data_IF_359254949233
#
_entry.id   IF_359254949233
#
_cell.length_a   1.000
_cell.length_b   1.000
_cell.length_c   1.000
_cell.angle_alpha   90.00
_cell.angle_beta   90.00
_cell.angle_gamma   90.00
#
_symmetry.space_group_name_H-M   'P 1'
#
loop_
_entity.id
_entity.type
_entity.pdbx_description
1 polymer ?
#
# COMPACT_ATOMS: atom_id res chain seq x y z
N UNK A 1 -17.97 -0.38 14.28
CA UNK A 1 -16.73 0.64 14.88
C UNK A 1 -16.05 -0.36 16.24
N UNK A 2 -16.78 -0.17 16.80
CA UNK A 2 -15.97 -0.21 18.42
C UNK A 2 -15.32 -1.93 18.30
N UNK A 3 -15.78 -2.62 17.75
CA UNK A 3 -15.44 -4.30 17.20
C UNK A 3 -13.98 -4.55 16.84
N UNK A 4 -13.61 -3.15 15.92
CA UNK A 4 -11.79 -3.36 15.56
C UNK A 4 -11.10 -2.94 16.52
N UNK A 5 -11.44 -2.04 17.33
CA UNK A 5 -10.60 -1.40 18.02
C UNK A 5 -10.50 -2.68 19.50
N UNK A 6 -11.94 -3.61 19.49
CA UNK A 6 -11.51 -4.11 20.73
C UNK A 6 -10.31 -5.51 20.12
N UNK A 7 -10.35 -5.79 18.78
CA UNK A 7 -9.91 -7.25 18.26
C UNK A 7 -8.11 -6.50 17.96
N UNK A 8 -8.51 -5.44 17.25
CA UNK A 8 -6.74 -5.12 17.93
C UNK A 8 -5.84 -4.95 18.47
N UNK A 9 -6.82 -4.48 19.99
CA UNK A 9 -6.06 -4.12 21.40
C UNK A 9 -5.86 -5.78 21.74
N UNK A 10 -6.66 -6.55 21.53
CA UNK A 10 -6.12 -8.23 21.76
C UNK A 10 -5.28 -8.84 21.46
N UNK A 11 -5.69 -8.85 19.89
CA UNK A 11 -4.61 -9.28 18.91
C UNK A 11 -2.86 -9.10 18.95
N UNK A 12 -2.55 -7.90 18.64
CA UNK A 12 -1.60 -6.98 18.60
C UNK A 12 -1.05 -7.49 19.54
N UNK A 13 -1.05 -7.43 21.65
CA UNK A 13 -0.70 -8.19 22.53
C UNK A 13 -0.74 -9.58 22.67
N UNK A 14 -0.45 -10.21 21.58
CA UNK A 14 -0.59 -11.69 21.42
C UNK A 14 0.45 -11.89 20.34
N UNK A 15 0.34 -10.73 19.32
CA UNK A 15 1.13 -11.19 17.39
C UNK A 15 2.60 -11.29 18.31
N UNK A 16 3.57 -12.50 17.32
CA UNK A 16 4.77 -12.23 17.67
C UNK A 16 5.28 -11.87 16.20
N UNK A 17 4.93 -11.05 15.90
CA UNK A 17 4.84 -9.98 14.65
C UNK A 17 4.58 -8.89 13.63
N UNK A 18 4.83 -8.73 12.83
CA UNK A 18 4.77 -7.23 12.40
C UNK A 18 3.03 -7.49 11.50
N UNK A 19 1.98 -7.17 12.01
CA UNK A 19 0.77 -7.16 11.90
C UNK A 19 0.39 -6.08 10.42
N UNK A 20 0.00 -5.89 9.37
CA UNK A 20 -0.20 -5.25 8.14
C UNK A 20 -1.73 -4.91 8.04
N UNK A 21 -2.56 -4.31 8.40
CA UNK A 21 -3.62 -4.37 8.14
C UNK A 21 -4.18 -3.62 6.40
N UNK A 22 -4.90 -4.38 5.78
CA UNK A 22 -4.77 -4.02 3.97
C UNK A 22 -6.49 -2.94 4.26
N UNK A 23 -5.94 -1.97 3.23
CA UNK A 23 -7.51 -0.89 3.17
C UNK A 23 -8.38 -1.77 2.71
N UNK A 24 -10.14 -1.31 2.84
CA UNK A 24 -10.64 -1.86 2.07
C UNK A 24 -10.63 -1.58 0.33
N UNK A 25 -11.29 -2.52 -0.77
CA UNK A 25 -11.13 -1.96 -1.75
C UNK A 25 -12.70 -2.55 -2.40
N UNK A 26 -13.38 -1.59 -3.04
CA UNK A 26 -12.76 -0.31 -3.19
C UNK A 26 -13.14 0.68 -1.17
N UNK A 27 -12.56 1.54 -1.23
CA UNK A 27 -12.58 1.95 0.31
C UNK A 27 -13.18 3.15 0.38
N UNK A 28 -14.99 2.60 0.37
CA UNK A 28 -16.35 3.11 0.38
C UNK A 28 -17.27 2.10 0.79
N UNK A 29 -17.85 3.36 1.47
CA UNK A 29 -19.36 1.86 1.85
C UNK A 29 -20.31 1.56 1.17
N UNK A 30 -20.34 0.16 0.83
CA UNK A 30 -21.00 -0.23 -0.32
C UNK A 30 -22.24 -1.09 -0.06
N UNK A 31 -23.96 -1.06 -0.36
CA UNK A 31 -24.81 -2.27 -0.26
C UNK A 31 -25.12 -1.98 1.18
N UNK A 32 -25.31 -0.58 1.56
CA UNK A 32 -25.53 -0.78 3.53
C UNK A 32 -24.61 -1.05 4.46
N UNK A 33 -23.15 -2.03 3.70
CA UNK A 33 -22.51 -2.12 4.74
C UNK A 33 -21.32 -1.60 5.13
N UNK A 34 -20.53 -1.14 6.13
CA UNK A 34 -19.91 0.04 6.86
C UNK A 34 -18.08 -0.36 6.40
N UNK A 35 -17.46 0.06 5.83
CA UNK A 35 -15.90 0.35 5.67
C UNK A 35 -15.18 0.57 6.48
N UNK A 36 -14.16 0.38 7.10
CA UNK A 36 -13.32 1.00 8.06
C UNK A 36 -11.54 0.96 7.96
N UNK A 37 -11.57 0.83 6.74
CA UNK A 37 -9.99 1.28 6.27
C UNK A 37 -9.83 1.58 5.23
N UNK A 38 -10.24 2.85 5.02
CA UNK A 38 -10.77 3.76 3.68
C UNK A 38 -9.65 5.37 3.79
N UNK A 39 -9.62 5.66 4.91
CA UNK A 39 -8.61 7.45 4.58
C UNK A 39 -7.82 7.29 6.19
N UNK A 40 -7.19 8.32 5.86
CA UNK A 40 -6.57 8.94 7.28
C UNK A 40 -7.51 8.76 8.69
N UNK A 41 -8.62 9.26 8.24
CA UNK A 41 -9.39 9.19 10.00
C UNK A 41 -9.63 7.52 10.63
N UNK A 42 -9.48 6.86 9.52
CA UNK A 42 -9.88 5.62 9.80
C UNK A 42 -8.64 5.14 10.52
N UNK A 43 -7.29 5.22 9.40
CA UNK A 43 -5.96 4.78 10.00
C UNK A 43 -5.77 5.36 11.26
N UNK A 44 -6.06 6.61 11.63
CA UNK A 44 -5.44 7.48 13.01
C UNK A 44 -6.92 6.60 14.07
N UNK A 45 -7.59 6.44 14.08
CA UNK A 45 -8.67 5.57 14.83
C UNK A 45 -7.81 3.99 15.06
N UNK A 46 -7.66 3.29 13.84
CA UNK A 46 -6.70 1.96 13.83
C UNK A 46 -5.70 1.82 14.88
N UNK A 47 -4.29 2.82 14.91
CA UNK A 47 -3.43 3.29 15.31
C UNK A 47 -3.31 3.27 16.41
N UNK A 48 -4.39 4.67 16.79
CA UNK A 48 -4.46 4.68 18.67
C UNK A 48 -5.78 4.13 19.13
N UNK A 49 -6.30 2.81 18.63
CA UNK A 49 -6.39 2.19 19.15
C UNK A 49 -5.65 1.20 19.75
N UNK A 50 -4.83 0.79 19.30
CA UNK A 50 -3.55 -0.56 19.05
C UNK A 50 -2.03 0.57 18.71
N UNK A 51 -1.19 1.44 19.90
CA UNK A 51 -0.24 2.00 19.35
C UNK A 51 0.94 1.65 19.37
N UNK A 52 1.00 -0.02 20.03
CA UNK A 52 2.28 -0.52 19.48
C UNK A 52 2.56 -0.85 18.28
N UNK A 53 4.00 -0.66 17.63
CA UNK A 53 4.12 -0.59 16.57
C UNK A 53 4.05 -1.96 15.45
N UNK A 54 3.64 -3.50 15.96
CA UNK A 54 3.41 -4.25 15.29
C UNK A 54 1.87 -3.97 15.13
N UNK A 55 1.15 -3.14 15.35
CA UNK A 55 -0.55 -2.50 14.52
C UNK A 55 0.16 -1.75 13.40
N UNK A 56 0.63 -2.18 12.74
CA UNK A 56 0.97 -1.60 11.27
C UNK A 56 -0.21 -1.69 10.03
N UNK A 57 0.27 -1.41 8.74
CA UNK A 57 -0.42 -1.07 7.56
C UNK A 57 0.29 -1.89 6.35
N UNK A 58 -0.59 -2.71 5.76
CA UNK A 58 -0.26 -2.86 4.20
C UNK A 58 -0.45 -1.40 3.60
N UNK A 59 0.52 -0.60 2.81
CA UNK A 59 0.23 0.10 1.80
C UNK A 59 -0.46 0.03 0.59
N UNK A 60 -1.31 -0.47 0.36
CA UNK A 60 -1.73 -0.55 -1.21
C UNK A 60 -2.72 0.58 -1.61
N UNK A 61 -1.66 1.31 -2.49
CA UNK A 61 -1.74 2.33 -3.54
C UNK A 61 -3.42 2.51 -4.21
N UNK A 62 -3.50 0.86 -5.05
CA UNK A 62 -4.46 0.99 -5.43
C UNK A 62 -5.37 0.72 -4.54
N UNK A 63 -5.72 0.49 -3.82
CA UNK A 63 -7.00 0.21 -2.79
C UNK A 63 -7.26 2.04 -2.51
N UNK A 64 -6.52 2.49 -1.63
CA UNK A 64 -6.85 3.70 -1.05
C UNK A 64 -6.62 4.80 -2.77
N UNK A 65 -6.30 4.95 -3.84
CA UNK A 65 -5.94 5.76 -4.43
C UNK A 65 -7.33 5.76 -5.13
N UNK A 66 -8.14 4.67 -5.24
CA UNK A 66 -9.10 4.20 -5.79
C UNK A 66 -10.55 5.36 -5.23
N UNK A 67 -10.27 6.41 -4.41
CA UNK A 67 -10.71 7.44 -3.93
C UNK A 67 -9.98 8.51 -4.26
N UNK A 68 -9.88 9.51 -3.86
CA UNK A 68 -9.24 11.34 -3.20
C UNK A 68 -8.61 11.28 -1.70
N UNK A 69 -8.04 9.96 -2.29
CA UNK A 69 -6.82 9.86 -0.87
C UNK A 69 -5.47 10.62 -1.25
N UNK A 70 -4.76 11.12 -0.62
CA UNK A 70 -3.54 11.83 -0.61
C UNK A 70 -2.33 10.29 0.01
N UNK A 71 -1.84 9.69 -1.20
CA UNK A 71 -1.31 8.94 -0.98
C UNK A 71 -0.12 9.14 -0.45
N UNK A 72 0.70 10.36 -0.90
CA UNK A 72 2.30 10.77 -0.34
C UNK A 72 1.55 11.24 0.85
N UNK A 73 0.96 11.80 1.45
CA UNK A 73 0.36 12.48 2.75
C UNK A 73 0.30 10.23 3.54
N UNK A 74 0.17 9.70 2.96
CA UNK A 74 -0.38 8.16 4.05
C UNK A 74 0.47 7.94 4.40
N UNK A 75 1.51 7.73 3.09
CA UNK A 75 2.72 7.12 3.16
C UNK A 75 3.78 8.13 4.05
N UNK A 76 3.39 9.48 4.14
CA UNK A 76 4.69 10.01 5.46
C UNK A 76 3.99 9.86 6.58
N UNK A 77 2.99 10.10 6.95
CA UNK A 77 2.24 10.55 7.98
C UNK A 77 2.37 8.96 8.57
N UNK A 78 2.49 7.51 7.78
CA UNK A 78 2.20 6.60 8.61
C UNK A 78 3.69 5.67 7.99
N UNK A 79 4.37 6.41 7.85
CA UNK A 79 5.98 5.79 7.40
C UNK A 79 6.75 4.52 7.88
N UNK A 80 7.13 5.18 9.68
CA UNK A 80 7.03 4.09 10.55
C UNK A 80 6.26 2.71 10.89
N UNK A 81 4.56 2.45 10.67
CA UNK A 81 3.85 2.07 10.18
C UNK A 81 3.71 0.98 9.33
N UNK A 82 4.14 1.22 8.18
CA UNK A 82 4.40 0.32 6.74
C UNK A 82 5.17 -0.97 6.91
N UNK A 83 4.47 -1.99 7.42
CA UNK A 83 5.30 -3.61 7.47
C UNK A 83 4.99 -4.18 5.92
N UNK A 84 4.08 -3.70 5.15
CA UNK A 84 3.79 -4.18 3.40
C UNK A 84 3.50 -3.31 2.72
N UNK A 85 4.26 -3.63 1.42
CA UNK A 85 3.31 -2.13 0.33
C UNK A 85 2.70 -3.07 -0.74
N UNK A 86 2.01 -3.18 -0.92
CA UNK A 86 0.79 -3.17 -2.52
C UNK A 86 1.31 -1.85 -3.56
N UNK A 87 1.99 -2.58 -4.43
CA UNK A 87 2.45 -1.02 -5.48
C UNK A 87 1.99 -1.44 -7.03
N UNK A 88 0.77 -0.69 -7.03
CA UNK A 88 -0.45 -0.91 -8.52
C UNK A 88 -0.89 0.46 -8.10
N UNK A 89 -1.65 0.58 -9.67
CA UNK A 89 -1.60 2.04 -9.99
C UNK A 89 -3.36 1.78 -10.52
N UNK A 90 -4.42 3.03 -9.90
CA UNK A 90 -5.78 2.87 -10.98
C UNK A 90 -6.00 4.28 -11.45
N UNK A 91 -6.92 4.40 -12.39
CA UNK A 91 -7.63 5.69 -12.85
C UNK A 91 -8.50 5.40 -12.24
N UNK A 92 -9.38 6.94 -11.80
CA UNK A 92 -10.63 7.14 -11.46
C UNK A 92 -11.21 7.64 -12.82
N UNK A 93 -12.05 7.41 -13.16
CA UNK A 93 -13.54 8.33 -14.28
C UNK A 93 -14.44 9.35 -13.52
N UNK A 94 -14.84 10.11 -14.25
CA UNK A 94 -15.67 11.02 -13.71
C UNK A 94 -16.61 11.00 -12.85
N UNK A 95 -17.61 9.95 -13.07
CA UNK A 95 -18.47 9.61 -12.62
C UNK A 95 -18.00 8.60 -11.10
N UNK A 96 -17.14 8.60 -10.26
CA UNK A 96 -16.58 7.95 -9.54
C UNK A 96 -16.30 6.28 -9.68
N UNK A 97 -16.66 5.76 -10.59
CA UNK A 97 -15.64 4.75 -10.74
C UNK A 97 -14.17 4.37 -11.36
N UNK A 98 -13.41 3.59 -11.04
CA UNK A 98 -12.04 3.50 -11.36
C UNK A 98 -11.94 1.85 -11.60
N UNK A 99 -10.64 1.98 -12.72
CA UNK A 99 -10.24 0.73 -12.99
C UNK A 99 -8.51 0.74 -13.08
N UNK A 100 -8.16 -0.54 -12.84
CA UNK A 100 -6.70 -1.24 -13.18
C UNK A 100 -5.93 -0.35 -13.94
N UNK A 101 -4.86 0.62 -13.63
CA UNK A 101 -4.23 1.23 -14.79
C UNK A 101 -2.72 0.48 -14.71
N UNK A 102 -1.94 0.94 -15.55
CA UNK A 102 -1.03 0.50 -15.94
C UNK A 102 -0.12 1.01 -14.27
N UNK A 103 0.97 0.35 -14.33
CA UNK A 103 1.81 0.88 -12.80
C UNK A 103 1.88 2.18 -12.33
N UNK A 104 2.80 2.85 -13.77
CA UNK A 104 3.39 3.98 -13.80
C UNK A 104 2.47 4.87 -14.43
N UNK A 105 1.21 4.68 -14.90
CA UNK A 105 -0.01 5.54 -15.68
C UNK A 105 -1.12 5.73 -15.09
N UNK A 106 -1.31 6.08 -14.24
CA UNK A 106 -2.61 5.90 -13.01
C UNK A 106 -2.27 7.56 -12.46
N UNK A 107 -3.44 7.32 -11.64
CA UNK A 107 -3.54 8.59 -10.64
C UNK A 107 -2.55 8.58 -9.63
N UNK A 108 -1.95 7.34 -8.67
CA UNK A 108 -1.33 7.55 -7.84
C UNK A 108 0.04 8.14 -7.99
N UNK A 109 0.63 8.95 -7.72
CA UNK A 109 2.42 8.93 -7.71
C UNK A 109 2.91 7.89 -6.86
N UNK A 110 3.76 6.61 -7.69
CA UNK A 110 4.30 5.66 -7.39
C UNK A 110 5.71 5.73 -6.59
N UNK A 111 6.20 6.46 -7.71
CA UNK A 111 7.58 7.12 -7.73
C UNK A 111 7.70 7.82 -5.77
N UNK A 112 6.92 9.24 -5.84
CA UNK A 112 7.05 9.46 -4.72
C UNK A 112 6.67 8.46 -3.45
N UNK A 113 5.65 7.16 -3.13
CA UNK A 113 5.81 6.37 -2.59
C UNK A 113 6.80 5.46 -2.45
N UNK A 114 7.64 5.54 -3.41
CA UNK A 114 8.75 4.17 -3.60
C UNK A 114 9.41 5.23 -2.74
N UNK A 115 9.91 6.66 -2.87
CA UNK A 115 10.88 7.33 -2.28
C UNK A 115 10.69 7.48 -0.96
N UNK A 116 9.55 7.51 -0.44
CA UNK A 116 9.23 7.35 1.00
C UNK A 116 9.19 6.55 1.68
N UNK A 117 8.96 4.88 1.03
CA UNK A 117 9.61 3.54 1.74
C UNK A 117 10.93 3.94 1.71
N UNK A 118 11.81 4.14 0.89
CA UNK A 118 13.47 4.02 0.56
C UNK A 118 13.74 5.10 2.13
N UNK A 119 12.97 6.19 2.04
CA UNK A 119 13.60 6.85 3.47
C UNK A 119 13.33 6.35 4.40
N UNK A 120 11.71 5.96 4.82
CA UNK A 120 11.90 5.06 6.29
C UNK A 120 12.62 3.69 6.23
N UNK A 121 13.03 2.98 5.07
CA UNK A 121 14.21 1.52 5.28
C UNK A 121 15.17 2.44 5.72
N UNK A 122 16.15 3.29 5.37
CA UNK A 122 17.45 4.07 6.04
C UNK A 122 16.90 4.64 7.31
N UNK A 123 16.20 5.43 7.71
CA UNK A 123 15.74 5.61 8.45
C UNK A 123 15.92 4.54 10.02
N UNK A 124 15.18 3.60 9.25
CA UNK A 124 14.78 2.36 10.70
C UNK A 124 16.18 1.45 10.78
N UNK A 125 17.17 1.63 9.85
CA UNK A 125 18.57 1.35 9.64
C UNK A 125 19.40 2.28 11.02
N UNK A 126 19.31 3.55 10.70
CA UNK A 126 19.58 4.56 11.18
C UNK A 126 19.20 4.51 12.57
N UNK A 127 18.31 4.24 13.25
CA UNK A 127 17.65 4.01 14.45
C UNK A 127 17.71 2.71 15.23
N UNK A 128 18.32 1.77 15.07
CA UNK A 128 18.28 0.44 14.60
C UNK A 128 17.11 -0.83 14.70
N UNK A 129 15.82 -0.43 13.90
CA UNK A 129 14.77 -1.05 14.03
C UNK A 129 15.04 -3.01 13.49
N UNK A 130 14.48 -3.91 14.01
CA UNK A 130 15.56 -4.98 13.14
C UNK A 130 14.28 -5.43 11.33
N UNK A 131 13.23 -4.68 11.62
CA UNK A 131 12.00 -4.08 10.73
C UNK A 131 12.41 -3.64 9.72
N UNK A 132 13.87 -3.21 8.82
CA UNK A 132 14.46 -2.58 7.83
C UNK A 132 13.76 -2.57 7.28
N UNK A 133 13.67 -3.85 6.09
CA UNK A 133 12.99 -3.94 4.81
C UNK A 133 11.39 -3.84 5.16
N UNK A 134 11.08 -3.19 3.77
CA UNK A 134 9.32 -2.63 3.85
C UNK A 134 9.20 -3.79 2.71
N UNK A 135 8.66 -5.61 2.45
CA UNK A 135 8.04 -6.01 1.29
C UNK A 135 7.05 -5.08 0.56
N UNK A 136 7.55 -5.43 -0.67
CA UNK A 136 6.41 -4.66 -1.43
C UNK A 136 6.10 -6.04 -2.79
N UNK A 137 4.75 -5.94 -3.22
CA UNK A 137 4.25 -6.84 -4.30
C UNK A 137 3.82 -5.69 -5.59
N UNK A 138 3.78 -6.14 -6.64
CA UNK A 138 3.30 -5.16 -8.07
C UNK A 138 1.65 -5.27 -7.84
N UNK A 139 1.55 -6.32 -6.94
CA UNK A 139 -0.23 -6.72 -6.62
C UNK A 139 -0.84 -7.35 -7.85
N UNK A 140 -1.45 -6.45 -8.47
CA UNK A 140 -2.56 -6.49 -9.63
C UNK A 140 -1.10 -6.66 -11.09
N UNK A 141 -2.23 -6.93 -12.10
CA UNK A 141 -1.40 -6.60 -13.44
C UNK A 141 -2.42 -6.76 -14.52
N UNK A 142 -2.45 -6.28 -15.16
CA UNK A 142 -3.41 -6.65 -16.55
C UNK A 142 -3.39 -8.33 -17.64
N UNK A 143 -3.90 -8.44 -18.26
CA UNK A 143 -4.13 -9.54 -19.16
C UNK A 143 -3.63 -9.52 -20.24
N UNK A 144 -2.43 -10.07 -20.76
CA UNK A 144 -1.51 -9.15 -21.21
C UNK A 144 -0.36 -10.67 -22.11
N UNK A 145 -0.40 -10.11 -23.68
CA UNK A 145 0.58 -11.36 -24.02
C UNK A 145 -0.72 -12.96 -24.03
N UNK A 146 0.63 -14.14 -23.87
CA UNK A 146 -0.05 -15.37 -23.99
C UNK A 146 -0.60 -15.65 -22.44
N UNK A 147 -0.97 -14.88 -21.58
CA UNK A 147 -1.97 -15.11 -20.66
C UNK A 147 -2.94 -14.73 -21.30
N UNK A 148 -3.72 -14.17 -21.82
CA UNK A 148 -5.03 -13.81 -22.34
C UNK A 148 -5.27 -15.58 -23.40
N UNK A 149 -4.64 -16.41 -23.80
CA UNK A 149 -5.37 -17.55 -23.99
C UNK A 149 -5.35 -18.95 -22.39
N UNK A 150 -4.88 -18.16 -21.81
CA UNK A 150 -4.90 -18.96 -20.50
C UNK A 150 -5.77 -19.10 -19.70
N UNK A 151 -6.65 -20.00 -18.59
CA UNK A 151 -7.07 -19.17 -17.81
C UNK A 151 -6.79 -18.78 -16.26
N UNK A 152 -6.61 -17.41 -16.05
CA UNK A 152 -5.67 -16.26 -15.20
C UNK A 152 -7.11 -16.16 -13.96
N UNK A 153 -6.91 -16.17 -13.11
CA UNK A 153 -7.27 -15.31 -11.94
C UNK A 153 -7.48 -14.07 -12.05
N UNK A 154 -8.56 -12.97 -11.88
CA UNK A 154 -8.65 -11.64 -12.24
C UNK A 154 -7.57 -10.88 -11.54
N UNK A 155 -6.88 -10.12 -12.27
CA UNK A 155 -5.38 -9.31 -11.97
C UNK A 155 -4.28 -10.37 -11.52
N UNK A 156 -4.40 -11.85 -11.50
CA UNK A 156 -3.14 -11.90 -10.75
C UNK A 156 -2.63 -13.05 -12.13
N UNK A 157 -2.89 -12.69 -13.26
CA UNK A 157 -1.86 -13.15 -14.59
C UNK A 157 -0.44 -12.92 -14.19
N UNK A 158 0.67 -13.85 -15.03
CA UNK A 158 2.01 -13.58 -14.85
C UNK A 158 2.64 -12.72 -15.67
N UNK A 159 2.32 -12.02 -16.51
CA UNK A 159 2.53 -11.46 -17.70
C UNK A 159 2.51 -9.92 -16.95
N UNK A 160 1.21 -9.31 -16.74
CA UNK A 160 1.02 -8.32 -16.04
C UNK A 160 1.97 -7.86 -14.99
N UNK A 161 2.33 -8.80 -13.97
CA UNK A 161 2.42 -8.32 -12.51
C UNK A 161 3.92 -9.36 -13.21
N UNK A 162 4.88 -9.54 -13.91
CA UNK A 162 5.94 -9.54 -13.87
C UNK A 162 6.54 -8.35 -14.82
N UNK A 163 5.32 -7.64 -16.14
CA UNK A 163 6.00 -6.03 -16.27
C UNK A 163 6.14 -5.14 -15.20
N UNK A 164 5.08 -5.09 -14.14
CA UNK A 164 4.68 -4.16 -12.83
C UNK A 164 6.06 -4.16 -11.92
N UNK A 165 6.72 -5.67 -12.34
CA UNK A 165 7.67 -6.12 -10.84
C UNK A 165 8.74 -5.33 -11.26
N UNK A 166 8.70 -5.44 -12.70
CA UNK A 166 10.05 -5.32 -13.33
C UNK A 166 10.43 -3.35 -13.55
N UNK A 167 9.05 -2.92 -13.51
CA UNK A 167 8.79 -1.26 -13.61
C UNK A 167 8.95 -0.66 -11.78
N UNK A 168 8.45 -1.10 -10.70
CA UNK A 168 9.06 -0.66 -9.59
C UNK A 168 10.48 -0.78 -9.62
N UNK A 169 10.73 -2.00 -9.68
CA UNK A 169 12.70 -2.24 -9.71
C UNK A 169 13.22 -1.54 -9.91
N UNK A 170 12.94 -0.75 -11.83
CA UNK A 170 13.92 0.29 -12.24
C UNK A 170 13.89 1.19 -11.46
N UNK A 171 12.53 1.95 -11.27
CA UNK A 171 12.39 2.98 -9.86
C UNK A 171 13.47 2.79 -8.95
N UNK A 172 13.32 1.71 -7.81
CA UNK A 172 13.69 1.95 -6.98
C UNK A 172 15.46 1.46 -7.37
N UNK A 173 15.88 1.03 -8.26
CA UNK A 173 17.01 1.29 -8.24
C UNK A 173 17.87 2.25 -8.93
N UNK A 174 17.03 3.15 -9.77
CA UNK A 174 16.97 4.99 -10.23
C UNK A 174 17.32 5.85 -8.58
N UNK A 175 16.28 5.55 -8.11
CA UNK A 175 16.55 6.08 -6.44
C UNK A 175 17.63 5.81 -5.69
N UNK A 176 17.82 4.80 -5.43
CA UNK A 176 18.58 4.40 -4.78
C UNK A 176 20.82 4.60 -5.76
N UNK A 177 20.38 4.86 -6.80
CA UNK A 177 22.03 5.36 -7.38
C UNK A 177 21.68 6.97 -7.53
N UNK A 178 20.63 7.48 -7.76
CA UNK A 178 20.51 9.12 -7.25
C UNK A 178 20.64 9.37 -5.67
N UNK A 179 20.24 8.53 -4.90
CA UNK A 179 20.65 9.41 -3.76
C UNK A 179 19.11 9.51 -3.29
N UNK A 180 18.26 9.65 -2.49
CA UNK A 180 17.14 10.32 -1.89
C UNK A 180 18.03 10.50 -0.24
N UNK A 181 18.14 12.06 -0.53
CA UNK A 181 18.12 12.97 0.84
C UNK A 181 16.66 12.93 1.34
N UNK A 182 16.48 12.97 3.16
CA UNK A 182 15.30 12.92 3.75
C UNK A 182 15.43 14.85 3.85
N UNK A 183 14.87 15.59 2.60
CA UNK A 183 14.52 16.70 2.51
C UNK A 183 13.37 17.49 1.75
N UNK A 184 12.34 17.38 2.17
CA UNK A 184 11.38 18.54 1.68
C UNK A 184 10.48 18.34 2.88
#
# INVERSE_FOLDING_TARGET
INRIGHYISVIILKALGYMCIHPDDPPISLFGLPRVVKDVEDLEYIFSAGPDINNGLTLCTGSFGAINNDLIEIAERYSDRIHFAHLRNVTKQEDGSFYEAEHLEGDVDIIGVISILIIEEKWREKIGRVDINIPLRPDHGHLLLDDQQKECLPGYSLIGRLKGLAELRGIIRTIEYMGVDSAA
#
